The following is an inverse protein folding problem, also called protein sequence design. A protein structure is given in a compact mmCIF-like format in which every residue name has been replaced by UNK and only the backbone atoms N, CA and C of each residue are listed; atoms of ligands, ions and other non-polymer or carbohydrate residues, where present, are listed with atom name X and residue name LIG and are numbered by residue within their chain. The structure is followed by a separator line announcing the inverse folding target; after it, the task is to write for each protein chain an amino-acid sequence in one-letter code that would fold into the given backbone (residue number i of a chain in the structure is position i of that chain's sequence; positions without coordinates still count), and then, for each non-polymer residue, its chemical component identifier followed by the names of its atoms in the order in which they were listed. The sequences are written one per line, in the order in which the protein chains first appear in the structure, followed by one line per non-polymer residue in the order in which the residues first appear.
data_IF_137988388278
#
_entry.id   IF_137988388278
#
_cell.length_a   1.000
_cell.length_b   1.000
_cell.length_c   1.000
_cell.angle_alpha   90.00
_cell.angle_beta   90.00
_cell.angle_gamma   90.00
#
_symmetry.space_group_name_H-M   'P 1'
#
loop_
_entity.id
_entity.type
_entity.pdbx_description
1 polymer ?
#
# COMPACT_ATOMS: atom_id res chain seq x y z
N UNK A 1 17.69 8.32 5.46
CA UNK A 1 17.43 7.01 4.86
C UNK A 1 16.57 5.91 5.98
N UNK A 2 15.60 5.29 5.21
CA UNK A 2 14.76 4.48 5.99
C UNK A 2 14.63 3.01 5.78
N UNK A 3 14.49 1.70 5.97
CA UNK A 3 15.04 0.46 5.51
C UNK A 3 13.66 -0.11 5.83
N UNK A 4 13.10 -0.51 4.98
CA UNK A 4 11.70 -1.54 5.80
C UNK A 4 11.54 -2.90 4.68
N UNK A 5 10.76 -3.70 5.54
CA UNK A 5 11.25 -5.30 5.16
C UNK A 5 10.04 -5.63 4.43
N UNK A 6 8.68 -5.25 4.54
CA UNK A 6 7.50 -5.98 4.16
C UNK A 6 6.94 -5.23 3.18
N UNK A 7 6.05 -3.99 4.29
CA UNK A 7 5.43 -3.07 2.96
C UNK A 7 5.46 -2.02 3.40
N UNK A 8 5.35 -1.19 2.58
CA UNK A 8 5.11 0.60 2.74
C UNK A 8 3.75 1.17 2.17
N UNK A 9 3.44 2.10 2.65
CA UNK A 9 1.84 2.56 2.26
C UNK A 9 1.92 4.03 2.16
N UNK A 10 1.72 4.71 0.85
CA UNK A 10 1.66 6.14 0.74
C UNK A 10 0.13 6.49 0.24
N UNK A 11 -0.74 7.82 0.56
CA UNK A 11 -1.76 8.27 0.14
C UNK A 11 -2.99 7.47 1.09
N UNK A 12 -2.83 7.16 2.32
CA UNK A 12 -3.94 6.87 3.00
C UNK A 12 -4.12 8.34 3.79
N UNK A 13 -5.34 8.20 4.20
CA UNK A 13 -6.09 9.47 4.66
C UNK A 13 -5.65 9.58 6.26
N UNK A 14 -5.42 10.78 6.87
CA UNK A 14 -5.52 11.40 8.15
C UNK A 14 -6.68 10.82 9.01
N UNK A 15 -7.79 10.87 8.31
CA UNK A 15 -8.96 10.31 8.90
C UNK A 15 -8.57 8.84 9.19
N UNK A 16 -7.86 7.99 8.23
CA UNK A 16 -8.23 6.28 8.25
C UNK A 16 -7.42 6.15 9.43
N UNK A 17 -5.54 6.76 9.70
CA UNK A 17 -5.15 7.30 10.77
C UNK A 17 -5.70 7.25 12.27
N UNK A 18 -6.64 8.40 12.37
CA UNK A 18 -7.48 8.62 13.68
C UNK A 18 -8.73 7.42 13.79
N UNK A 19 -9.13 7.35 12.60
CA UNK A 19 -10.00 5.91 13.20
C UNK A 19 -9.61 4.47 13.58
N UNK A 20 -8.30 4.35 13.28
CA UNK A 20 -7.45 3.55 13.83
C UNK A 20 -6.93 3.75 15.15
N UNK A 21 -6.87 4.61 15.67
CA UNK A 21 -6.27 5.20 17.06
C UNK A 21 -8.00 5.43 17.86
N UNK A 22 -8.79 5.72 17.45
CA UNK A 22 -10.01 5.59 18.07
C UNK A 22 -10.28 4.43 18.55
N UNK A 23 -10.12 3.08 17.69
CA UNK A 23 -10.14 1.50 18.43
C UNK A 23 -9.28 1.35 19.42
N UNK A 24 -7.89 1.65 20.19
CA UNK A 24 -7.09 1.72 20.74
C UNK A 24 -7.81 1.97 22.17
N UNK A 25 -8.69 2.92 22.25
CA UNK A 25 -9.63 2.76 23.31
C UNK A 25 -10.07 1.65 24.05
N UNK A 26 -10.30 0.67 23.59
CA UNK A 26 -11.64 -0.13 23.35
C UNK A 26 -10.38 -1.64 24.27
N UNK A 27 -9.69 -1.65 24.37
CA UNK A 27 -8.93 -2.49 24.97
C UNK A 27 -8.36 -4.02 24.00
N UNK A 28 -8.42 -4.06 22.91
CA UNK A 28 -8.14 -5.03 21.52
C UNK A 28 -6.52 -5.14 21.05
N UNK A 29 -6.08 -6.22 21.38
CA UNK A 29 -4.45 -6.44 20.59
C UNK A 29 -4.59 -6.46 19.62
N UNK A 30 -3.41 -5.48 18.98
CA UNK A 30 -3.12 -5.20 17.83
C UNK A 30 -1.93 -6.43 16.90
N UNK A 31 -3.31 -6.75 15.82
CA UNK A 31 -2.68 -7.71 14.70
C UNK A 31 -2.98 -6.80 13.50
N UNK A 32 -2.40 -6.88 12.59
CA UNK A 32 -1.81 -6.30 11.28
C UNK A 32 -3.26 -6.15 10.37
N UNK A 33 -4.51 -7.28 10.63
CA UNK A 33 -5.63 -7.09 10.03
C UNK A 33 -6.62 -5.40 10.28
N UNK A 34 -6.21 -4.97 11.79
CA UNK A 34 -6.69 -3.51 11.83
C UNK A 34 -6.39 -2.53 11.09
N UNK A 35 -5.76 -2.77 10.47
CA UNK A 35 -4.89 -1.55 9.51
C UNK A 35 -5.86 -1.54 8.34
N UNK A 36 -6.49 -2.53 7.78
CA UNK A 36 -7.12 -2.55 6.21
C UNK A 36 -9.13 -2.55 6.59
N UNK A 37 -9.40 -3.11 7.77
CA UNK A 37 -10.53 -3.45 8.42
C UNK A 37 -11.22 -1.59 8.30
N UNK A 38 -10.24 -1.42 9.47
CA UNK A 38 -10.69 0.46 10.25
C UNK A 38 -10.21 1.28 8.47
N UNK A 39 -9.04 0.88 7.76
CA UNK A 39 -8.86 1.67 6.78
C UNK A 39 -10.04 1.77 5.88
N UNK A 40 -10.84 0.71 5.25
CA UNK A 40 -12.32 0.70 4.68
C UNK A 40 -13.27 1.55 5.13
N UNK A 41 -13.41 1.50 6.56
CA UNK A 41 -14.70 2.20 7.72
C UNK A 41 -14.69 3.54 7.47
N UNK A 42 -13.46 4.03 7.68
CA UNK A 42 -13.09 5.75 7.57
C UNK A 42 -12.94 6.91 6.73
N UNK A 43 -12.42 6.35 5.20
CA UNK A 43 -11.86 7.11 4.12
C UNK A 43 -12.85 7.73 4.02
N UNK A 44 -13.78 8.70 4.40
CA UNK A 44 -14.76 9.32 4.09
C UNK A 44 -15.27 10.95 3.71
N UNK A 45 -14.15 11.43 4.73
CA UNK A 45 -13.75 12.65 4.15
C UNK A 45 -12.79 13.46 3.96
N UNK A 46 -11.93 12.65 3.21
CA UNK A 46 -10.94 13.50 2.39
C UNK A 46 -11.66 13.96 0.75
N UNK A 47 -11.21 15.56 0.01
CA UNK A 47 -11.16 15.30 -1.29
C UNK A 47 -10.72 13.99 -2.19
N UNK A 48 -12.18 14.31 -3.08
CA UNK A 48 -11.98 13.01 -3.51
C UNK A 48 -11.77 13.16 -4.94
N UNK A 49 -11.50 14.61 -5.41
CA UNK A 49 -11.43 15.03 -6.69
C UNK A 49 -10.29 14.39 -7.36
N UNK A 50 -8.92 15.17 -6.64
CA UNK A 50 -7.73 15.60 -6.76
C UNK A 50 -7.00 14.13 -6.30
N UNK A 51 -6.83 13.49 -7.07
CA UNK A 51 -5.30 11.99 -6.77
C UNK A 51 -4.14 12.94 -6.40
N UNK A 52 -3.20 12.90 -5.58
CA UNK A 52 -2.11 13.78 -5.29
C UNK A 52 -1.15 13.26 -5.85
N UNK A 53 -1.07 11.93 -6.24
CA UNK A 53 0.40 11.26 -6.72
C UNK A 53 0.52 10.65 -8.10
N UNK A 54 2.32 10.81 -8.27
CA UNK A 54 2.07 10.78 -9.66
C UNK A 54 3.53 9.37 -9.14
N UNK A 55 3.42 8.35 -10.20
CA UNK A 55 4.65 7.30 -9.81
C UNK A 55 5.29 7.20 -11.04
N UNK A 56 6.78 7.76 -10.86
CA UNK A 56 7.83 7.55 -11.72
C UNK A 56 8.93 6.81 -11.61
N UNK A 57 9.54 6.41 -12.89
CA UNK A 57 10.76 5.28 -12.32
C UNK A 57 11.11 5.13 -13.43
N UNK A 58 12.87 4.69 -13.72
CA UNK A 58 13.32 4.24 -15.08
C UNK A 58 12.99 2.72 -15.15
N UNK A 59 12.53 3.43 -17.19
CA UNK A 59 11.90 2.51 -17.54
C UNK A 59 10.23 2.17 -16.98
N UNK A 60 9.75 2.76 -16.06
CA UNK A 60 8.27 2.64 -15.90
C UNK A 60 7.78 3.60 -16.31
N UNK A 61 6.72 3.39 -17.33
CA UNK A 61 5.39 4.11 -17.87
C UNK A 61 4.77 5.32 -17.22
N UNK A 62 5.13 6.57 -16.63
CA UNK A 62 4.32 7.49 -15.71
C UNK A 62 3.14 7.45 -15.57
N UNK A 63 2.62 6.96 -14.19
CA UNK A 63 1.58 6.84 -14.04
C UNK A 63 0.75 7.87 -13.47
N UNK A 64 -0.21 8.96 -13.48
CA UNK A 64 -0.71 9.76 -12.60
C UNK A 64 -2.25 9.74 -11.79
N UNK A 65 -2.38 10.20 -11.00
CA UNK A 65 -3.23 10.01 -10.71
C UNK A 65 -3.67 8.82 -9.13
N UNK A 66 -2.97 8.66 -8.46
CA UNK A 66 -2.57 7.30 -7.87
C UNK A 66 -3.06 8.08 -6.49
N UNK A 67 -3.97 7.63 -5.61
CA UNK A 67 -4.90 7.99 -4.51
C UNK A 67 -4.17 7.34 -3.32
N UNK A 68 -3.75 6.04 -3.71
CA UNK A 68 -3.69 4.80 -2.54
C UNK A 68 -2.03 4.53 -3.16
N UNK A 69 -0.78 3.62 -2.94
CA UNK A 69 0.24 3.17 -3.72
C UNK A 69 0.16 1.85 -2.14
N UNK A 70 0.21 0.86 -1.90
CA UNK A 70 0.49 -0.11 -1.55
C UNK A 70 1.57 -0.84 -2.42
N UNK A 71 3.06 -0.99 -1.46
CA UNK A 71 4.88 -1.53 -1.76
C UNK A 71 4.51 -2.29 -1.14
N UNK A 72 5.04 -3.54 -1.84
CA UNK A 72 5.55 -4.68 -1.36
C UNK A 72 6.89 -5.52 -1.72
N UNK A 73 8.00 -5.64 -0.16
CA UNK A 73 9.16 -6.15 -0.71
C UNK A 73 8.68 -8.24 -0.79
N UNK A 74 6.83 -8.47 -0.10
CA UNK A 74 7.05 -9.79 0.26
C UNK A 74 5.59 -10.30 -0.41
N UNK A 75 4.78 -11.24 -0.18
CA UNK A 75 3.41 -11.25 0.40
C UNK A 75 3.13 -12.12 1.38
N UNK A 76 2.23 -12.34 1.72
CA UNK A 76 1.24 -11.65 1.73
C UNK A 76 1.21 -10.18 2.25
N UNK A 77 0.59 -9.12 1.92
CA UNK A 77 0.33 -7.68 2.69
C UNK A 77 0.14 -7.92 3.96
N UNK A 78 -0.93 -8.62 4.51
CA UNK A 78 -1.47 -8.30 5.45
C UNK A 78 -2.46 -9.71 5.79
N UNK A 79 -3.00 -9.65 6.94
CA UNK A 79 -4.47 -10.62 6.59
C UNK A 79 -5.55 -10.26 7.06
N UNK A 80 -6.96 -10.85 7.00
CA UNK A 80 -7.84 -10.44 7.28
C UNK A 80 -8.81 -11.94 8.64
N UNK A 81 -8.55 -11.79 9.33
CA UNK A 81 -8.42 -13.25 9.88
C UNK A 81 -7.46 -14.22 9.88
N UNK A 82 -7.98 -15.43 9.21
CA UNK A 82 -7.40 -16.44 8.73
C UNK A 82 -7.04 -16.15 6.90
N UNK A 83 -7.42 -15.85 6.54
CA UNK A 83 -7.16 -14.87 5.21
C UNK A 83 -6.32 -14.25 5.16
N UNK A 84 -5.13 -14.39 3.79
CA UNK A 84 -4.32 -13.62 3.47
C UNK A 84 -4.90 -12.63 2.89
N UNK A 85 -4.12 -11.05 2.35
CA UNK A 85 -4.13 -10.37 1.78
C UNK A 85 -3.35 -9.95 0.94
N UNK A 86 -3.46 -10.00 -0.67
CA UNK A 86 -2.05 -10.14 -1.30
C UNK A 86 -2.33 -9.60 -2.35
N UNK A 87 -2.32 -8.14 -2.30
CA UNK A 87 -2.17 -6.94 -3.66
C UNK A 87 -1.43 -6.77 -4.78
N UNK A 88 -0.04 -7.70 -4.55
CA UNK A 88 0.91 -8.13 -5.29
C UNK A 88 1.28 -9.14 -4.90
N UNK A 89 0.69 -10.72 -5.68
CA UNK A 89 0.46 -11.70 -5.17
C UNK A 89 2.50 -12.59 -5.72
N UNK A 90 3.07 -11.30 -7.06
CA UNK A 90 3.80 -12.03 -6.98
C UNK A 90 5.23 -11.68 -6.29
N UNK A 91 5.12 -10.70 -5.53
CA UNK A 91 6.19 -9.88 -4.39
C UNK A 91 6.99 -11.35 -3.12
N UNK A 92 8.04 -10.82 -4.11
CA UNK A 92 9.45 -12.04 -3.22
C UNK A 92 10.36 -11.00 -2.83
N UNK A 93 10.88 -12.14 -1.62
CA UNK A 93 12.25 -11.23 -1.33
C UNK A 93 13.19 -11.74 -2.16
N UNK A 94 13.10 -12.60 -3.49
CA UNK A 94 14.03 -12.90 -4.36
C UNK A 94 14.14 -11.67 -5.72
N UNK A 95 12.79 -11.16 -5.72
CA UNK A 95 12.65 -10.25 -6.57
C UNK A 95 12.85 -8.36 -5.96
N UNK A 96 12.80 -7.44 -7.45
CA UNK A 96 12.51 -6.27 -6.59
C UNK A 96 10.90 -5.81 -6.12
N UNK A 97 10.93 -4.96 -5.82
CA UNK A 97 9.49 -3.90 -4.93
C UNK A 97 8.39 -3.92 -6.39
N UNK A 98 7.39 -4.49 -5.38
CA UNK A 98 5.85 -4.94 -5.97
C UNK A 98 5.03 -3.33 -5.85
N UNK A 99 4.40 -2.53 -6.83
CA UNK A 99 3.32 -1.85 -6.06
C UNK A 99 2.54 -2.30 -6.90
N UNK A 100 0.90 -1.97 -5.57
CA UNK A 100 -0.26 -1.63 -6.10
C UNK A 100 -0.67 -0.72 -6.04
N UNK A 101 -0.61 0.61 -7.23
CA UNK A 101 -1.81 1.81 -7.04
C UNK A 101 -3.01 1.72 -7.32
N UNK A 102 -3.80 2.58 -6.65
CA UNK A 102 -5.49 2.66 -6.59
C UNK A 102 -5.24 4.32 -7.04
N UNK A 103 -5.99 4.33 -8.60
CA UNK A 103 -6.19 5.74 -9.16
C UNK A 103 -7.92 6.06 -9.07
N UNK A 104 -8.56 5.25 -8.76
CA UNK A 104 -9.89 5.60 -8.79
C UNK A 104 -10.10 5.14 -7.02
N UNK A 105 -10.53 6.20 -5.86
CA UNK A 105 -11.07 5.62 -4.76
C UNK A 105 -12.97 5.63 -4.68
N UNK A 106 -13.01 4.71 -4.03
CA UNK A 106 -14.77 4.93 -4.12
C UNK A 106 -15.09 3.45 -3.98
N UNK A 107 -16.13 2.98 -3.75
CA UNK A 107 -16.79 1.89 -2.56
C UNK A 107 -17.11 0.85 -4.15
N UNK A 108 -17.40 1.31 -4.84
CA UNK A 108 -17.21 0.67 -6.64
C UNK A 108 -15.78 -0.10 -6.95
N UNK A 109 -15.11 0.67 -6.69
CA UNK A 109 -13.32 0.11 -7.07
C UNK A 109 -12.81 -0.64 -6.03
N UNK A 110 -13.61 -0.42 -5.11
CA UNK A 110 -12.92 -0.78 -3.70
C UNK A 110 -13.64 -2.44 -3.89
N UNK A 111 -14.83 -2.75 -3.92
CA UNK A 111 -16.36 -3.84 -4.22
C UNK A 111 -15.42 -4.51 -5.24
N UNK A 112 -14.71 -4.01 -6.45
CA UNK A 112 -13.94 -4.48 -7.47
C UNK A 112 -12.68 -5.37 -7.43
N UNK A 113 -12.26 -4.42 -6.82
CA UNK A 113 -10.83 -4.92 -6.31
C UNK A 113 -10.43 -5.78 -5.11
N UNK A 114 -11.24 -6.20 -3.88
CA UNK A 114 -11.20 -6.93 -2.89
C UNK A 114 -11.02 -8.32 -3.10
N UNK A 115 -12.36 -8.43 -3.74
CA UNK A 115 -12.47 -10.38 -4.33
C UNK A 115 -10.51 -10.24 -4.50
N UNK A 116 -10.18 -9.40 -5.65
CA UNK A 116 -9.48 -10.16 -6.76
C UNK A 116 -7.90 -10.36 -5.77
N UNK A 117 -7.84 -10.04 -4.91
CA UNK A 117 -6.66 -9.68 -3.68
C UNK A 117 -6.63 -10.29 -2.54
N UNK A 118 -8.43 -10.87 -1.72
CA UNK A 118 -7.98 -11.60 -0.63
C UNK A 118 -7.33 -13.00 -1.10
N UNK A 119 -7.07 -13.85 -0.18
CA UNK A 119 -6.50 -15.43 -0.44
C UNK A 119 -5.30 -15.27 -1.35
N UNK A 120 -5.11 -16.31 -1.89
CA UNK A 120 -3.45 -16.36 -2.94
C UNK A 120 -3.88 -16.80 -4.22
N UNK A 121 -3.94 -15.21 -4.60
CA UNK A 121 -4.48 -15.40 -6.04
C UNK A 121 -2.92 -15.56 -7.04
N UNK A 122 -3.13 -16.27 -8.08
CA UNK A 122 -2.31 -16.65 -8.67
C UNK A 122 -1.58 -15.18 -9.90
N UNK A 123 -2.64 -14.37 -9.93
CA UNK A 123 -2.33 -13.24 -10.95
C UNK A 123 -2.61 -11.73 -10.57
N UNK A 124 -2.14 -10.57 -10.76
CA UNK A 124 -2.65 -9.67 -10.22
C UNK A 124 -4.17 -8.83 -10.84
N UNK A 125 -4.36 -8.33 -9.65
CA UNK A 125 -5.60 -7.48 -9.92
C UNK A 125 -5.89 -6.67 -10.93
N UNK A 126 -7.01 -6.89 -11.96
CA UNK A 126 -7.45 -6.25 -13.47
C UNK A 126 -8.40 -4.98 -13.02
N UNK A 127 -8.17 -4.19 -14.22
CA UNK A 127 -8.94 -2.99 -13.61
C UNK A 127 -8.43 -1.32 -14.22
N UNK A 128 -8.91 -0.71 -15.46
CA UNK A 128 -8.37 0.85 -15.77
C UNK A 128 -8.38 1.25 -14.39
N UNK A 129 -8.66 1.03 -13.26
CA UNK A 129 -8.72 2.08 -12.05
C UNK A 129 -7.20 1.73 -11.28
N UNK A 130 -6.26 0.96 -11.50
CA UNK A 130 -5.73 0.40 -11.26
C UNK A 130 -3.87 1.16 -12.09
N UNK A 131 -2.70 0.68 -11.29
CA UNK A 131 -1.61 1.16 -11.49
C UNK A 131 -0.74 0.08 -11.10
N UNK A 132 0.32 -0.53 -11.67
CA UNK A 132 1.01 -1.80 -10.83
C UNK A 132 2.53 -2.57 -11.77
N UNK A 133 3.30 -2.25 -10.37
CA UNK A 133 4.45 -2.56 -10.86
C UNK A 133 5.07 -4.39 -10.40
N UNK A 134 5.62 -4.53 -10.55
CA UNK A 134 6.86 -6.06 -10.30
C UNK A 134 8.44 -5.88 -10.90
N UNK A 135 8.68 -6.47 -9.91
CA UNK A 135 10.26 -6.90 -9.73
C UNK A 135 10.67 -5.13 -10.13
N UNK A 136 10.48 -4.25 -9.50
CA UNK A 136 10.90 -2.87 -9.71
C UNK A 136 12.39 -2.64 -9.00
N UNK A 137 13.50 -2.31 -8.95
CA UNK A 137 14.89 -2.14 -8.50
C UNK A 137 14.43 -0.48 -8.08
N UNK A 138 13.94 0.28 -8.40
CA UNK A 138 13.58 1.83 -7.99
C UNK A 138 12.22 2.59 -8.75
N UNK A 139 11.63 2.99 -7.68
CA UNK A 139 10.80 4.36 -8.22
C UNK A 139 10.22 4.77 -7.48
N UNK A 140 9.77 5.91 -7.76
CA UNK A 140 9.57 7.58 -6.97
C UNK A 140 7.68 7.54 -6.95
N UNK A 141 7.06 7.90 -6.05
CA UNK A 141 5.98 8.08 -5.79
C UNK A 141 6.06 10.24 -5.24
N UNK A 142 6.03 10.64 -5.75
CA UNK A 142 5.52 12.06 -5.83
C UNK A 142 4.08 12.85 -5.33
N UNK A 143 3.93 13.28 -4.63
CA UNK A 143 2.44 14.19 -4.25
C UNK A 143 2.52 15.26 -4.80
N UNK A 144 1.28 16.17 -4.69
CA UNK A 144 1.31 17.48 -4.69
C UNK A 144 0.92 18.20 -3.66
N UNK A 145 0.52 17.14 -2.39
CA UNK A 145 0.44 17.78 -1.01
C UNK A 145 0.81 16.77 -0.63
N UNK A 146 1.10 17.36 0.89
CA UNK A 146 1.47 16.14 2.22
C UNK A 146 0.27 15.00 2.12
N UNK A 147 0.61 13.42 2.72
CA UNK A 147 0.07 12.87 2.38
C UNK A 147 0.38 11.94 3.28
N UNK A 148 -0.27 11.03 3.77
CA UNK A 148 0.11 9.79 5.40
C UNK A 148 1.16 9.46 4.55
N UNK A 149 2.16 8.54 5.19
CA UNK A 149 2.89 7.68 4.95
C UNK A 149 3.51 6.49 5.72
N UNK A 150 3.11 5.24 5.76
CA UNK A 150 3.43 4.38 6.67
C UNK A 150 4.71 2.98 6.13
N UNK A 151 5.14 2.58 6.99
CA UNK A 151 6.45 1.98 6.83
C UNK A 151 6.11 0.72 7.98
N UNK A 152 6.05 -0.63 7.15
CA UNK A 152 5.78 -1.51 7.87
C UNK A 152 4.68 -1.82 9.29
N UNK A 153 4.28 -1.31 8.73
CA UNK A 153 2.67 -0.85 10.01
C UNK A 153 3.08 0.37 10.36
N UNK A 154 4.40 1.18 11.00
CA UNK A 154 4.47 2.46 11.57
C UNK A 154 4.22 3.26 10.70
N UNK A 155 3.11 4.49 11.44
CA UNK A 155 3.09 5.26 10.81
C UNK A 155 3.92 6.50 10.71
N UNK A 156 4.32 7.39 9.73
CA UNK A 156 5.83 8.06 9.71
C UNK A 156 5.32 9.37 9.53
N UNK A 157 4.16 10.17 9.76
CA UNK A 157 3.84 11.20 9.32
C UNK A 157 3.50 11.46 7.52
N UNK A 158 3.40 12.51 7.68
CA UNK A 158 3.30 12.98 5.99
C UNK A 158 4.15 13.38 4.88
N UNK A 159 4.01 12.83 3.82
CA UNK A 159 5.34 13.39 3.02
C UNK A 159 4.74 13.32 1.75
N UNK A 160 5.54 14.16 0.63
CA UNK A 160 5.25 14.70 -0.78
C UNK A 160 6.07 13.87 -1.27
N UNK A 161 7.37 13.61 -1.15
CA UNK A 161 8.05 12.26 -1.94
C UNK A 161 8.84 11.40 -1.03
N UNK A 162 8.36 10.31 -1.43
CA UNK A 162 8.94 8.76 -1.44
C UNK A 162 9.65 8.31 -2.63
N UNK A 163 11.23 7.93 -2.55
CA UNK A 163 11.76 6.98 -3.46
C UNK A 163 12.21 5.53 -3.15
N UNK A 164 11.38 4.22 -3.50
CA UNK A 164 11.83 3.68 -3.18
C UNK A 164 12.55 2.76 -3.74
N UNK A 165 13.48 2.02 -3.02
CA UNK A 165 14.65 0.91 -4.30
C UNK A 165 14.70 -0.46 -3.21
N UNK A 166 14.76 -1.13 -4.30
CA UNK A 166 15.49 -2.73 -3.45
C UNK A 166 16.43 -2.42 -3.48
N UNK A 167 16.79 -3.78 -2.01
CA UNK A 167 18.04 -3.70 -2.31
C UNK A 167 18.55 -5.61 -1.61
N UNK A 168 18.52 -5.61 -2.81
CA UNK A 168 19.06 -7.47 -2.69
C UNK A 168 19.97 -7.50 -1.70
N UNK A 169 19.80 -9.09 -1.15
CA UNK A 169 20.68 -9.55 -0.31
C UNK A 169 21.08 -8.76 1.15
N UNK A 170 20.08 -8.01 1.45
CA UNK A 170 20.68 -7.09 2.67
C UNK A 170 20.66 -7.46 3.95
N UNK A 171 19.79 -8.25 4.08
CA UNK A 171 19.15 -9.14 5.24
C UNK A 171 19.62 -10.97 5.61
N UNK A 172 19.82 -11.13 6.09
CA UNK A 172 20.42 -13.03 6.45
C UNK A 172 19.28 -12.84 7.34
N UNK A 173 18.40 -14.18 6.85
CA UNK A 173 17.81 -14.32 8.43
C UNK A 173 17.79 -16.04 9.11
N UNK A 174 18.26 -16.25 9.73
CA UNK A 174 18.49 -18.14 10.07
C UNK A 174 16.85 -18.60 10.69
N UNK A 175 16.52 -19.20 10.24
CA UNK A 175 15.24 -20.39 10.35
C UNK A 175 15.57 -21.37 11.57
#
# INVERSE_FOLDING_TARGET
SRYFTFCSGMGFDAEVIRAVEGLRGAGFRATPARYVTTMLRHYFMTDRRNPPMTLRGPGIPEADGVFLAIICNTTPWTYIGDQPVSPTPWASFETGLDLLGLRRLGVAAILRTAPQIVGEPDRLPSGGHLTQLHDEAEFTLTASRPVAFQLDGDYLGEREQVTYRSIPAALQVLL
#
